data_IF_895721734554
#
_entry.id   IF_895721734554
#
_cell.length_a   1.000
_cell.length_b   1.000
_cell.length_c   1.000
_cell.angle_alpha   90.00
_cell.angle_beta   90.00
_cell.angle_gamma   90.00
#
_symmetry.space_group_name_H-M   'P 1'
#
loop_
_entity.id
_entity.type
_entity.pdbx_description
1 polymer ?
#
# COMPACT_ATOMS: atom_id res chain seq x y z
N UNK A 1 17.88 -1.62 -5.13
CA UNK A 1 17.58 -2.41 -3.91
C UNK A 1 18.29 -3.09 -2.62
N UNK A 2 19.74 -3.46 -2.96
CA UNK A 2 20.82 -3.28 -1.71
C UNK A 2 21.01 -1.97 -0.61
N UNK A 3 20.21 -0.98 -1.32
CA UNK A 3 20.12 0.33 0.06
C UNK A 3 18.69 -0.24 0.39
N UNK A 4 17.79 -0.38 -0.22
CA UNK A 4 16.48 -0.80 0.57
C UNK A 4 16.84 -1.40 1.76
N UNK A 5 17.56 -3.01 1.17
CA UNK A 5 17.53 -4.39 1.88
C UNK A 5 18.08 -3.38 3.36
N UNK A 6 19.21 -2.66 3.33
CA UNK A 6 19.95 -1.83 4.50
C UNK A 6 18.93 -1.07 5.26
N UNK A 7 18.19 -0.10 4.81
CA UNK A 7 17.29 0.21 5.17
C UNK A 7 16.47 -0.66 5.99
N UNK A 8 16.12 -1.71 5.56
CA UNK A 8 15.10 -2.70 6.26
C UNK A 8 15.75 -3.19 7.32
N UNK A 9 17.18 -3.77 6.87
CA UNK A 9 17.99 -4.42 8.12
C UNK A 9 17.68 -3.34 9.30
N UNK A 10 17.93 -1.79 9.32
CA UNK A 10 17.43 -1.19 10.60
C UNK A 10 16.48 -1.23 10.81
N UNK A 11 15.42 -1.47 10.51
CA UNK A 11 14.28 -1.67 11.08
C UNK A 11 13.64 -3.09 11.92
N UNK A 12 14.88 -4.29 11.24
CA UNK A 12 14.92 -5.40 12.08
C UNK A 12 15.67 -5.24 13.01
N UNK A 13 17.06 -4.38 13.20
CA UNK A 13 17.85 -4.04 14.70
C UNK A 13 16.82 -3.78 15.60
N UNK A 14 17.22 -4.79 16.90
CA UNK A 14 16.09 -4.76 18.01
C UNK A 14 16.90 -3.16 19.17
N UNK A 15 18.09 -3.12 18.35
CA UNK A 15 18.83 -2.36 19.30
C UNK A 15 18.58 -0.89 19.36
N UNK A 16 17.83 -0.77 17.95
CA UNK A 16 16.83 0.39 17.82
C UNK A 16 15.50 0.86 18.37
N UNK A 17 14.87 1.88 19.24
CA UNK A 17 13.84 2.10 19.45
C UNK A 17 12.72 1.99 18.93
N UNK A 18 11.80 1.31 19.68
CA UNK A 18 10.42 0.75 18.41
C UNK A 18 10.10 1.58 17.39
N UNK A 19 9.67 3.00 17.67
CA UNK A 19 9.37 3.68 17.08
C UNK A 19 10.22 4.28 15.45
N UNK A 20 11.68 4.12 15.89
CA UNK A 20 12.41 4.00 14.82
C UNK A 20 12.53 3.28 14.21
N UNK A 21 12.41 1.97 14.56
CA UNK A 21 12.35 1.06 13.81
C UNK A 21 10.96 0.81 12.80
N UNK A 22 9.72 1.17 13.42
CA UNK A 22 8.79 1.58 12.52
C UNK A 22 9.17 2.86 11.15
N UNK A 23 9.53 3.87 11.41
CA UNK A 23 9.93 4.67 10.33
C UNK A 23 11.33 4.20 9.80
N UNK A 24 12.32 3.42 10.01
CA UNK A 24 12.92 2.58 8.61
C UNK A 24 11.64 1.70 8.43
N UNK A 25 10.93 0.84 8.65
CA UNK A 25 10.36 0.36 8.07
C UNK A 25 9.01 1.28 7.15
N UNK A 26 8.91 2.08 7.36
CA UNK A 26 7.90 2.97 6.27
C UNK A 26 8.58 3.54 5.05
N UNK A 27 10.42 3.97 5.58
CA UNK A 27 11.79 4.59 4.51
C UNK A 27 11.59 3.57 3.82
N UNK A 28 11.86 2.10 4.24
CA UNK A 28 11.83 0.87 3.08
C UNK A 28 10.25 0.99 2.08
N UNK A 29 9.15 1.05 2.78
CA UNK A 29 8.26 0.71 1.48
C UNK A 29 8.40 1.81 0.54
N UNK A 30 8.86 3.81 0.98
CA UNK A 30 8.41 4.36 0.70
C UNK A 30 9.55 4.39 -0.81
N UNK A 31 10.48 4.18 -0.18
CA UNK A 31 11.99 3.74 -1.08
C UNK A 31 11.91 2.55 -2.48
N UNK A 32 11.29 1.65 -1.46
CA UNK A 32 10.49 0.60 -2.50
C UNK A 32 9.73 1.01 -3.81
N UNK A 33 8.74 2.04 -3.25
CA UNK A 33 7.96 2.58 -4.35
C UNK A 33 8.70 3.47 -5.18
N UNK A 34 8.96 4.14 -5.04
CA UNK A 34 9.71 4.82 -5.72
C UNK A 34 11.33 4.06 -6.87
N UNK A 35 11.71 2.96 -6.34
CA UNK A 35 12.47 2.35 -6.78
C UNK A 35 11.44 2.05 -7.94
N UNK A 36 10.10 1.18 -7.68
CA UNK A 36 9.60 0.71 -8.80
C UNK A 36 9.24 1.45 -9.76
N UNK A 37 8.85 2.49 -9.10
CA UNK A 37 8.08 3.72 -10.69
C UNK A 37 9.38 4.41 -11.65
N UNK A 38 10.44 4.32 -11.09
CA UNK A 38 11.11 4.78 -11.87
C UNK A 38 11.89 3.90 -12.67
N UNK A 39 12.44 2.69 -11.70
CA UNK A 39 13.10 1.70 -12.54
C UNK A 39 12.07 0.93 -13.54
N UNK A 40 11.45 0.06 -12.97
CA UNK A 40 10.53 -0.51 -13.74
C UNK A 40 10.21 0.56 -14.69
N UNK A 41 9.29 1.66 -14.91
CA UNK A 41 8.46 2.65 -15.71
C UNK A 41 9.62 2.85 -16.71
N UNK A 42 11.43 3.08 -16.83
CA UNK A 42 12.51 3.39 -17.43
C UNK A 42 12.50 1.94 -18.51
N UNK A 43 12.28 0.86 -17.60
CA UNK A 43 12.43 -0.48 -18.40
C UNK A 43 11.28 -0.53 -19.46
N UNK A 44 10.19 -0.22 -19.12
CA UNK A 44 9.07 -0.32 -20.43
C UNK A 44 9.24 0.76 -20.88
N UNK A 45 9.72 2.09 -20.97
CA UNK A 45 9.96 3.15 -21.46
C UNK A 45 10.75 2.22 -22.73
N UNK A 46 11.73 1.62 -22.66
CA UNK A 46 13.18 1.03 -23.35
C UNK A 46 12.26 0.11 -23.88
N UNK A 47 11.47 -0.97 -23.27
CA UNK A 47 10.94 -2.02 -24.45
C UNK A 47 10.27 -1.63 -25.14
N UNK A 48 8.95 -0.76 -24.83
CA UNK A 48 8.46 0.05 -26.26
C UNK A 48 9.18 0.59 -27.35
N UNK A 49 10.78 0.78 -27.43
CA UNK A 49 11.34 1.08 -28.57
C UNK A 49 12.45 0.22 -29.04
N UNK A 50 12.87 -0.86 -27.59
CA UNK A 50 13.71 -1.65 -28.60
C UNK A 50 13.45 -2.59 -27.63
N UNK A 51 12.60 -3.76 -27.21
CA UNK A 51 12.43 -4.87 -26.60
C UNK A 51 13.84 -6.01 -26.58
N UNK A 52 14.68 -5.48 -27.46
CA UNK A 52 16.14 -6.54 -27.68
C UNK A 52 17.32 -6.16 -27.52
N UNK A 53 17.32 -4.79 -27.05
CA UNK A 53 18.82 -4.33 -26.80
C UNK A 53 18.75 -4.78 -25.41
N UNK A 54 19.66 -5.33 -25.05
CA UNK A 54 21.01 -5.78 -23.82
C UNK A 54 21.60 -4.72 -23.26
N UNK A 55 21.45 -4.33 -21.71
CA UNK A 55 22.56 -3.63 -20.87
C UNK A 55 23.46 -4.32 -21.04
N UNK A 56 24.48 -2.89 -21.37
CA UNK A 56 26.01 -3.50 -21.37
C UNK A 56 26.43 -4.03 -19.99
N UNK A 57 26.11 -3.66 -18.75
CA UNK A 57 27.06 -4.04 -17.35
C UNK A 57 26.07 -5.10 -16.84
N UNK A 58 24.71 -5.62 -17.48
CA UNK A 58 23.88 -6.91 -16.59
C UNK A 58 23.61 -8.26 -17.81
N UNK A 59 23.99 -7.92 -19.09
CA UNK A 59 23.68 -8.45 -19.73
C UNK A 59 22.42 -8.89 -20.69
N UNK A 60 21.52 -7.98 -19.98
CA UNK A 60 20.05 -8.18 -19.99
C UNK A 60 19.26 -7.54 -20.09
N UNK A 61 18.00 -7.82 -20.88
CA UNK A 61 17.36 -7.01 -22.16
C UNK A 61 16.35 -6.88 -20.46
N UNK A 62 15.10 -5.52 -21.25
CA UNK A 62 14.50 -5.18 -20.40
C UNK A 62 13.88 -5.91 -19.55
N UNK A 63 12.63 -7.00 -20.69
CA UNK A 63 11.55 -8.20 -19.62
C UNK A 63 12.77 -8.97 -18.84
N UNK A 64 13.73 -9.43 -19.07
CA UNK A 64 14.45 -10.24 -18.22
C UNK A 64 14.88 -9.33 -16.73
N UNK A 65 15.17 -8.19 -17.20
CA UNK A 65 15.42 -7.15 -15.76
C UNK A 65 14.33 -6.67 -14.86
N UNK A 66 13.06 -6.64 -15.64
CA UNK A 66 12.12 -6.14 -14.79
C UNK A 66 11.66 -7.75 -14.15
N UNK A 67 11.85 -8.98 -14.84
CA UNK A 67 11.36 -9.98 -14.51
C UNK A 67 12.46 -10.46 -13.19
N UNK A 68 13.70 -10.15 -13.42
CA UNK A 68 14.93 -10.01 -12.11
C UNK A 68 14.59 -9.85 -11.00
N UNK A 69 14.07 -8.09 -11.31
CA UNK A 69 13.74 -7.10 -10.04
C UNK A 69 12.55 -7.08 -9.54
N UNK A 70 11.14 -8.16 -10.01
CA UNK A 70 10.38 -8.61 -9.25
C UNK A 70 10.36 -9.89 -8.77
N UNK A 71 11.43 -10.91 -9.22
CA UNK A 71 11.47 -11.65 -7.97
C UNK A 71 11.99 -11.13 -6.94
N UNK A 72 13.07 -10.48 -6.93
CA UNK A 72 14.08 -9.81 -5.92
C UNK A 72 13.08 -9.15 -4.79
N UNK A 73 12.35 -8.38 -5.10
CA UNK A 73 11.86 -7.50 -4.48
C UNK A 73 10.28 -8.51 -4.32
N UNK A 74 9.97 -9.63 -4.24
CA UNK A 74 8.79 -10.48 -3.44
C UNK A 74 10.00 -10.91 -2.55
N UNK A 75 11.55 -11.71 -2.67
CA UNK A 75 11.91 -11.76 -1.50
C UNK A 75 12.37 -10.92 -0.40
N UNK A 76 12.50 -9.82 -0.84
CA UNK A 76 12.66 -8.74 0.36
C UNK A 76 11.24 -8.25 1.04
N UNK A 77 10.25 -8.44 0.31
CA UNK A 77 8.52 -8.12 0.69
C UNK A 77 8.30 -9.06 1.74
N UNK A 78 8.95 -10.67 1.56
CA UNK A 78 8.51 -11.44 2.50
C UNK A 78 9.30 -11.40 3.85
N UNK A 79 10.22 -10.80 4.01
CA UNK A 79 11.26 -10.24 4.74
C UNK A 79 10.78 -8.98 5.88
N UNK A 80 10.05 -7.97 5.07
CA UNK A 80 9.50 -7.10 5.34
C UNK A 80 8.46 -7.66 6.04
N UNK A 81 7.90 -8.49 5.88
CA UNK A 81 6.19 -8.60 6.54
C UNK A 81 6.32 -9.59 7.70
N UNK A 82 7.76 -10.07 8.04
CA UNK A 82 8.09 -10.73 9.38
C UNK A 82 8.34 -9.37 10.22
N UNK A 83 9.12 -8.71 9.52
CA UNK A 83 9.65 -7.56 10.20
C UNK A 83 8.47 -7.05 11.06
N UNK A 84 7.35 -6.87 10.14
CA UNK A 84 6.27 -5.58 10.59
C UNK A 84 5.70 -6.89 11.67
N UNK A 85 5.76 -8.00 11.61
CA UNK A 85 4.70 -8.58 12.51
C UNK A 85 5.37 -8.61 13.64
N UNK A 86 6.77 -9.08 13.88
CA UNK A 86 7.25 -8.71 14.75
C UNK A 86 7.25 -6.68 15.30
N UNK A 87 7.44 -5.71 14.35
CA UNK A 87 7.29 -4.84 15.25
C UNK A 87 5.81 -4.64 16.16
N UNK A 88 4.39 -5.10 15.26
CA UNK A 88 3.45 -4.98 15.78
C UNK A 88 3.80 -5.71 17.19
N UNK A 89 4.57 -7.16 16.86
CA UNK A 89 4.09 -7.72 18.19
C UNK A 89 5.03 -7.20 19.63
N UNK A 90 5.77 -6.17 19.27
CA UNK A 90 6.39 -5.21 20.42
C UNK A 90 5.43 -3.96 21.23
N UNK A 91 5.13 -4.16 19.88
CA UNK A 91 3.93 -2.27 20.11
C UNK A 91 2.86 -2.84 20.67
N UNK A 92 2.50 -4.01 20.45
CA UNK A 92 0.82 -4.37 21.94
C UNK A 92 1.54 -4.58 22.88
N UNK A 93 2.99 -5.03 23.28
CA UNK A 93 3.50 -5.48 24.84
C UNK A 93 3.59 -4.01 25.26
N UNK A 94 3.57 -2.80 24.63
CA UNK A 94 3.62 -1.62 25.07
C UNK A 94 2.23 -1.03 25.16
N UNK A 95 1.12 -1.33 24.54
CA UNK A 95 -0.55 -0.67 24.79
C UNK A 95 -0.60 -0.49 23.29
N UNK A 96 -0.08 -0.52 22.64
CA UNK A 96 -0.18 -0.22 21.04
C UNK A 96 -0.52 -1.15 19.90
N UNK A 97 -1.94 -1.34 19.77
CA UNK A 97 -2.53 -1.97 18.99
C UNK A 97 -2.72 -1.66 17.60
N UNK A 98 -2.02 -2.05 16.74
CA UNK A 98 -2.07 -1.91 15.34
C UNK A 98 -2.92 -3.27 14.87
N UNK A 99 -4.33 -3.03 14.09
CA UNK A 99 -5.04 -4.05 13.88
C UNK A 99 -5.87 -3.42 12.35
N UNK A 100 -6.05 -4.49 12.04
CA UNK A 100 -7.21 -4.73 10.56
C UNK A 100 -8.37 -4.59 11.24
N UNK A 101 -9.22 -4.56 10.00
CA UNK A 101 -10.59 -4.27 10.25
C UNK A 101 -11.65 -5.76 11.23
N UNK A 102 -10.58 -6.91 10.59
CA UNK A 102 -11.18 -7.69 10.87
C UNK A 102 -11.07 -8.48 12.71
N UNK A 103 -10.04 -7.53 13.06
CA UNK A 103 -9.30 -8.15 14.24
C UNK A 103 -10.19 -7.61 15.08
N UNK A 104 -11.07 -6.52 14.81
CA UNK A 104 -12.12 -5.62 15.71
C UNK A 104 -13.08 -6.40 16.58
N UNK A 105 -13.07 -6.11 17.88
CA UNK A 105 -14.33 -6.58 18.89
C UNK A 105 -15.55 -5.79 18.14
N UNK A 106 -16.87 -6.41 18.80
CA UNK A 106 -18.11 -5.97 18.35
C UNK A 106 -18.28 -4.55 18.86
N UNK A 107 -17.70 -3.97 19.83
CA UNK A 107 -18.02 -2.90 20.13
C UNK A 107 -16.86 -1.43 19.70
N UNK A 108 -15.46 -2.23 19.05
CA UNK A 108 -14.69 -1.83 17.76
C UNK A 108 -15.77 -1.18 16.93
N UNK A 109 -16.37 -2.10 16.14
CA UNK A 109 -16.70 -1.85 15.30
C UNK A 109 -18.06 -0.28 14.74
N UNK A 110 -18.99 -0.27 15.93
CA UNK A 110 -19.73 0.77 15.87
C UNK A 110 -19.20 1.94 16.25
N UNK A 111 -17.41 1.64 16.88
CA UNK A 111 -17.41 3.15 16.90
C UNK A 111 -16.20 3.23 15.78
N UNK A 112 -15.71 2.31 15.15
CA UNK A 112 -15.06 2.62 13.77
C UNK A 112 -15.47 2.93 12.45
N UNK A 113 -16.53 2.56 12.42
CA UNK A 113 -17.78 2.84 11.08
C UNK A 113 -18.48 3.64 11.81
N UNK A 114 -18.49 4.39 12.93
CA UNK A 114 -19.12 6.11 13.13
C UNK A 114 -18.39 6.64 12.99
N UNK A 115 -17.07 6.90 13.64
CA UNK A 115 -15.61 7.91 12.71
C UNK A 115 -15.98 7.89 11.52
N UNK A 116 -16.04 6.54 10.72
CA UNK A 116 -15.64 6.53 8.73
C UNK A 116 -16.48 7.05 8.31
N UNK A 117 -17.97 7.09 8.79
CA UNK A 117 -19.06 7.77 8.09
C UNK A 117 -19.05 8.86 8.30
N UNK A 118 -18.66 9.78 9.77
CA UNK A 118 -18.44 11.18 9.95
C UNK A 118 -17.56 11.66 9.14
N UNK A 119 -16.44 11.12 9.09
CA UNK A 119 -15.27 11.82 8.55
C UNK A 119 -15.00 11.60 7.21
N UNK A 120 -15.47 10.36 6.00
CA UNK A 120 -14.99 10.44 4.98
C UNK A 120 -16.77 9.88 3.83
N UNK A 121 -17.62 9.64 4.65
CA UNK A 121 -18.62 9.13 3.59
C UNK A 121 -19.02 10.41 2.74
N UNK A 122 -18.85 11.44 2.72
CA UNK A 122 -19.17 12.90 2.12
C UNK A 122 -17.69 12.81 1.02
N UNK A 123 -16.58 12.64 1.36
CA UNK A 123 -16.01 12.72 0.43
C UNK A 123 -15.90 11.56 -0.84
N UNK A 124 -16.69 10.76 -0.99
CA UNK A 124 -16.75 9.28 -1.68
C UNK A 124 -17.48 10.08 -3.08
N UNK A 125 -17.39 10.04 -4.31
CA UNK A 125 -17.83 10.58 -5.40
C UNK A 125 -18.02 9.10 -6.30
N UNK A 126 -19.20 8.46 -5.89
CA UNK A 126 -19.06 7.46 -7.04
C UNK A 126 -19.67 7.94 -8.87
N UNK A 127 -19.08 7.45 -9.61
CA UNK A 127 -19.69 8.16 -10.73
C UNK A 127 -19.78 6.56 -11.70
N UNK A 128 -20.87 6.80 -12.72
CA UNK A 128 -20.65 5.52 -13.47
C UNK A 128 -20.47 6.09 -14.85
N UNK A 129 -19.74 4.90 -15.66
CA UNK A 129 -18.43 4.90 -16.16
C UNK A 129 -18.46 3.83 -17.48
N UNK A 130 -18.54 4.26 -18.74
CA UNK A 130 -18.63 3.24 -19.93
C UNK A 130 -17.06 2.28 -19.91
N UNK A 131 -16.86 1.03 -20.03
CA UNK A 131 -15.65 0.26 -20.18
C UNK A 131 -14.90 0.75 -20.71
N UNK A 132 -14.99 1.95 -22.27
CA UNK A 132 -14.13 2.36 -23.02
C UNK A 132 -13.65 3.60 -21.90
N UNK A 133 -14.11 3.99 -21.39
CA UNK A 133 -13.84 5.54 -20.58
C UNK A 133 -13.00 5.16 -19.43
N UNK A 134 -12.90 4.10 -19.10
CA UNK A 134 -12.39 3.82 -17.62
C UNK A 134 -10.85 4.62 -17.21
N UNK A 135 -10.06 4.21 -18.84
CA UNK A 135 -8.55 5.05 -18.88
C UNK A 135 -8.63 6.92 -18.60
N UNK A 136 -9.87 7.48 -19.38
CA UNK A 136 -10.08 8.38 -19.29
C UNK A 136 -10.21 9.39 -17.37
N UNK A 137 -10.99 8.21 -17.09
CA UNK A 137 -11.32 9.02 -15.27
C UNK A 137 -10.29 8.22 -14.48
N UNK A 138 -9.01 7.88 -14.93
CA UNK A 138 -8.18 7.26 -13.55
C UNK A 138 -7.26 8.39 -13.74
N UNK A 139 -6.32 8.88 -12.87
CA UNK A 139 -5.31 9.76 -12.67
C UNK A 139 -4.52 9.12 -12.03
N UNK A 140 -3.05 8.85 -12.49
CA UNK A 140 -1.70 8.51 -12.12
C UNK A 140 -1.79 8.72 -10.57
N UNK A 141 -1.14 7.84 -9.88
CA UNK A 141 -1.71 7.71 -8.82
C UNK A 141 -2.00 7.72 -7.67
N UNK A 142 -3.80 7.60 -8.07
CA UNK A 142 -4.88 7.50 -7.42
C UNK A 142 -5.29 6.17 -7.20
N UNK A 143 -6.00 5.93 -5.93
CA UNK A 143 -6.39 4.53 -5.98
C UNK A 143 -8.17 4.47 -6.45
N UNK A 144 -8.83 3.74 -6.66
CA UNK A 144 -10.05 3.46 -7.18
C UNK A 144 -10.89 2.30 -7.02
N UNK A 145 -11.70 2.46 -5.96
CA UNK A 145 -12.86 0.75 -6.15
C UNK A 145 -13.48 0.78 -7.54
N UNK A 146 -13.43 -0.09 -8.40
CA UNK A 146 -14.30 -0.66 -9.47
C UNK A 146 -15.42 -1.40 -9.55
N UNK A 147 -16.61 -1.42 -9.23
CA UNK A 147 -18.03 -1.74 -8.98
C UNK A 147 -18.78 -2.07 -10.42
N UNK A 148 -19.11 -3.64 -10.30
CA UNK A 148 -19.78 -4.10 -11.56
C UNK A 148 -21.03 -4.19 -10.83
N UNK A 149 -22.36 -3.32 -11.24
CA UNK A 149 -23.56 -3.82 -10.57
C UNK A 149 -24.76 -3.61 -11.88
N UNK A 150 -25.73 -3.90 -11.54
CA UNK A 150 -27.06 -3.48 -12.65
C UNK A 150 -27.65 -2.44 -11.86
N UNK A 151 -28.52 -1.25 -13.02
CA UNK A 151 -29.80 -0.66 -12.46
C UNK A 151 -30.24 -0.69 -13.68
N UNK A 152 -31.58 -0.99 -13.30
CA UNK A 152 -33.11 -1.65 -13.98
C UNK A 152 -32.78 -2.82 -15.34
N UNK A 153 -31.77 -3.46 -14.46
CA UNK A 153 -31.73 -4.82 -15.44
C UNK A 153 -30.17 -4.14 -16.47
N UNK A 154 -29.75 -3.63 -16.45
CA UNK A 154 -28.60 -2.67 -17.73
C UNK A 154 -27.53 -2.82 -16.38
N UNK A 155 -26.39 -3.95 -16.89
CA UNK A 155 -25.32 -3.71 -16.51
C UNK A 155 -24.41 -2.65 -16.39
N UNK A 156 -24.37 -1.86 -15.21
CA UNK A 156 -23.51 -0.50 -15.83
C UNK A 156 -21.85 -0.68 -14.08
N UNK A 157 -21.37 0.06 -14.45
CA UNK A 157 -19.84 0.04 -14.58
C UNK A 157 -19.25 1.17 -13.54
N UNK A 158 -19.43 1.58 -12.08
CA UNK A 158 -19.19 2.64 -11.30
C UNK A 158 -18.18 2.48 -10.41
N UNK A 159 -17.15 3.76 -10.88
CA UNK A 159 -15.23 4.15 -10.23
C UNK A 159 -15.96 4.94 -9.21
N UNK A 160 -14.79 4.55 -7.98
CA UNK A 160 -14.85 5.38 -6.58
C UNK A 160 -13.84 5.74 -6.48
N UNK A 161 -13.35 6.61 -6.55
CA UNK A 161 -11.96 6.93 -6.21
C UNK A 161 -11.66 7.39 -4.54
N UNK A 162 -10.57 6.99 -4.55
CA UNK A 162 -10.36 6.43 -2.81
C UNK A 162 -9.74 7.90 -2.49
N UNK A 163 -10.41 8.67 -1.56
CA UNK A 163 -9.56 10.21 -0.74
C UNK A 163 -8.99 9.57 -0.66
N UNK A 164 -7.74 10.74 -0.64
CA UNK A 164 -6.12 10.82 -0.18
C UNK A 164 -6.14 10.95 1.35
N UNK A 165 -7.44 11.74 1.82
CA UNK A 165 -7.00 11.61 3.19
C UNK A 165 -7.72 10.84 3.79
N UNK A 166 -8.23 9.62 3.18
CA UNK A 166 -8.70 8.24 3.72
C UNK A 166 -7.28 7.60 3.78
N UNK A 167 -6.32 7.23 2.85
CA UNK A 167 -5.31 6.84 2.48
C UNK A 167 -4.34 7.32 3.50
N UNK A 168 -4.22 8.74 4.11
CA UNK A 168 -3.18 8.92 5.22
C UNK A 168 -3.82 9.01 6.67
N UNK A 169 -5.41 7.93 6.39
CA UNK A 169 -6.52 8.12 7.67
C UNK A 169 -5.91 6.72 8.41
N UNK A 170 -5.84 7.44 10.18
CA UNK A 170 -6.19 6.63 11.08
C UNK A 170 -6.77 6.69 11.79
N UNK A 171 -7.57 5.41 12.39
CA UNK A 171 -9.12 5.60 13.43
C UNK A 171 -7.58 5.17 14.75
N UNK A 172 -7.81 6.11 15.78
CA UNK A 172 -7.33 5.88 17.17
C UNK A 172 -8.35 6.22 18.05
N UNK A 173 -8.66 4.67 18.75
CA UNK A 173 -9.64 4.20 20.00
C UNK A 173 -8.55 4.60 21.02
N UNK A 174 -8.69 5.29 21.98
CA UNK A 174 -7.92 5.43 23.37
C UNK A 174 -8.88 4.14 24.47
N UNK A 175 -8.77 3.26 25.20
CA UNK A 175 -9.99 2.42 25.93
C UNK A 175 -9.51 1.46 26.73
N UNK A 176 -9.24 1.86 28.32
CA UNK A 176 -8.11 1.43 29.94
C UNK A 176 -6.87 1.59 29.13
N UNK A 177 -6.28 2.11 29.02
CA UNK A 177 -4.67 2.22 28.32
C UNK A 177 -4.28 1.50 26.89
N UNK A 178 -4.91 1.27 26.42
CA UNK A 178 -5.00 0.20 25.48
C UNK A 178 -5.21 1.05 23.87
N UNK A 179 -4.31 1.68 22.93
CA UNK A 179 -4.33 2.34 21.80
C UNK A 179 -4.44 1.23 21.04
N UNK A 180 -5.91 1.73 20.00
CA UNK A 180 -5.72 0.48 18.80
C UNK A 180 -6.02 1.61 17.63
N UNK A 181 -4.77 1.46 17.03
CA UNK A 181 -4.21 1.84 15.35
C UNK A 181 -5.23 1.01 14.66
N UNK A 182 -6.12 1.79 13.59
CA UNK A 182 -6.73 1.29 12.28
C UNK A 182 -6.18 2.05 11.17
N UNK A 183 -5.13 1.78 10.53
CA UNK A 183 -5.12 2.47 9.47
C UNK A 183 -6.67 2.03 8.33
N UNK A 184 -6.38 2.91 7.59
CA UNK A 184 -8.16 2.93 6.40
C UNK A 184 -7.32 2.61 5.35
N UNK A 185 -6.57 1.79 5.08
CA UNK A 185 -6.67 0.74 4.00
C UNK A 185 -7.81 -0.02 3.31
#
# INVERSE_FOLDING_TARGET
LKFNERVLNEAANTMNPILERVKFRLIYEKNLAEFIRVRIGSLNNIRKVDSLTRDTMSGLNSDEQIHYIWREIRTINEKAEMITEQIYKELREIGVHCGSYKDLTESDYDFVDGQFLMKFSSSFKPQFVDKSDISENIKDSHQYILIDTSVDNIRKLMIVEIPESLLKGVIVRNSYGINLLLPLE
#
